data_IF_415645266921
#
_entry.id   IF_415645266921
#
_cell.length_a   1.000
_cell.length_b   1.000
_cell.length_c   1.000
_cell.angle_alpha   90.00
_cell.angle_beta   90.00
_cell.angle_gamma   90.00
#
_symmetry.space_group_name_H-M   'P 1'
#
loop_
_entity.id
_entity.type
_entity.pdbx_description
1 polymer ?
#
# COMPACT_ATOMS: atom_id res chain seq x y z
N UNK A 1 -5.48 11.58 10.50
CA UNK A 1 -6.34 11.32 9.87
C UNK A 1 -5.64 10.12 8.80
N UNK A 2 -6.69 9.02 8.50
CA UNK A 2 -6.24 8.00 7.80
C UNK A 2 -6.04 8.27 6.31
N UNK A 3 -4.95 8.15 5.87
CA UNK A 3 -4.64 8.42 4.07
C UNK A 3 -6.05 7.85 3.93
N UNK A 4 -6.06 8.60 2.25
CA UNK A 4 -7.57 7.71 1.72
C UNK A 4 -6.60 7.79 0.32
N UNK A 5 -7.36 6.59 -0.80
CA UNK A 5 -6.75 6.17 -1.84
C UNK A 5 -6.18 7.35 -2.25
N UNK A 6 -7.29 8.93 -2.19
CA UNK A 6 -6.92 10.03 -3.04
C UNK A 6 -5.90 10.94 -2.70
N UNK A 7 -5.30 10.77 -1.21
CA UNK A 7 -3.98 10.89 -0.81
C UNK A 7 -2.87 10.45 -1.05
N UNK A 8 -3.31 8.87 -1.48
CA UNK A 8 -2.04 8.41 -1.30
C UNK A 8 -1.28 8.27 -3.05
N UNK A 9 -2.72 8.57 -4.10
CA UNK A 9 -2.14 9.10 -5.55
C UNK A 9 -1.39 10.61 -5.26
N UNK A 10 -1.86 11.20 -4.48
CA UNK A 10 -0.92 12.42 -4.69
C UNK A 10 0.24 12.27 -4.12
N UNK A 11 0.87 11.42 -3.01
CA UNK A 11 2.35 10.98 -2.75
C UNK A 11 2.82 9.91 -3.21
N UNK A 12 2.40 8.91 -3.95
CA UNK A 12 3.15 8.06 -4.58
C UNK A 12 3.26 8.49 -5.81
N UNK A 13 4.12 8.23 -6.88
CA UNK A 13 3.86 8.17 -8.24
C UNK A 13 2.69 6.92 -8.68
N UNK A 14 2.53 7.32 -10.02
CA UNK A 14 1.58 6.36 -10.59
C UNK A 14 2.22 4.82 -10.50
N UNK A 15 1.37 3.62 -10.07
CA UNK A 15 1.94 2.19 -9.63
C UNK A 15 2.68 2.29 -10.62
N UNK A 16 2.80 1.87 -11.75
CA UNK A 16 3.47 1.16 -12.86
C UNK A 16 4.92 1.92 -12.77
N UNK A 17 5.25 3.36 -12.16
CA UNK A 17 5.84 3.65 -11.60
C UNK A 17 6.89 3.74 -10.36
N UNK A 18 6.55 2.85 -9.48
CA UNK A 18 6.92 2.41 -8.36
C UNK A 18 7.86 1.09 -8.53
N UNK A 19 9.28 1.33 -8.49
CA UNK A 19 10.30 0.60 -9.07
C UNK A 19 10.38 -0.56 -7.80
N UNK A 20 10.86 -1.98 -7.72
CA UNK A 20 11.29 -2.54 -6.83
C UNK A 20 12.83 -1.95 -6.45
N UNK A 21 13.13 -2.02 -5.27
CA UNK A 21 14.11 -1.57 -3.71
C UNK A 21 13.62 0.17 -3.71
N UNK A 22 12.72 0.77 -4.30
CA UNK A 22 12.11 1.85 -3.55
C UNK A 22 11.94 2.05 -2.40
N UNK A 23 12.12 3.41 -1.31
CA UNK A 23 11.62 3.17 -0.18
C UNK A 23 10.44 3.79 0.28
N UNK A 24 9.12 3.57 0.41
CA UNK A 24 8.13 4.07 1.55
C UNK A 24 8.25 4.10 2.59
N UNK A 25 7.90 5.27 3.23
CA UNK A 25 7.89 5.79 4.55
C UNK A 25 6.24 5.15 4.88
N UNK A 26 5.67 4.49 5.66
CA UNK A 26 4.20 4.09 5.94
C UNK A 26 4.18 4.14 7.61
N UNK A 27 3.31 4.94 8.55
CA UNK A 27 3.16 5.54 9.78
C UNK A 27 4.60 5.94 10.00
N UNK A 28 5.37 6.32 10.08
CA UNK A 28 6.52 7.01 10.11
C UNK A 28 7.92 5.54 10.07
N UNK A 29 7.80 4.59 9.55
CA UNK A 29 8.12 3.51 8.84
C UNK A 29 8.32 3.46 8.05
N UNK A 30 10.26 3.12 7.85
CA UNK A 30 10.43 3.27 6.53
C UNK A 30 10.18 1.78 5.75
N UNK A 31 10.25 1.44 4.46
CA UNK A 31 10.09 -0.31 3.95
C UNK A 31 10.55 0.04 2.65
N UNK A 32 11.25 -1.60 2.28
CA UNK A 32 11.96 -1.20 1.06
C UNK A 32 10.92 -2.18 0.15
N UNK A 33 10.24 -1.63 -1.08
CA UNK A 33 9.71 -1.99 -2.33
C UNK A 33 10.21 -3.41 -2.81
N UNK A 34 9.35 -4.76 -2.51
CA UNK A 34 9.95 -6.09 -2.94
C UNK A 34 9.17 -6.54 -4.20
N UNK A 35 7.47 -6.07 -4.13
CA UNK A 35 7.52 -6.33 -5.38
C UNK A 35 5.78 -5.83 -5.63
N UNK A 36 4.92 -5.61 -6.86
CA UNK A 36 3.70 -4.99 -7.01
C UNK A 36 2.58 -5.78 -7.79
N UNK A 37 1.62 -5.94 -7.68
CA UNK A 37 0.70 -7.12 -7.81
C UNK A 37 -0.77 -6.04 -8.14
N UNK A 38 -1.14 -5.95 -8.91
CA UNK A 38 -2.85 -6.13 -9.35
C UNK A 38 -3.28 -7.44 -9.42
N UNK A 39 -4.48 -7.55 -8.44
CA UNK A 39 -5.22 -8.34 -8.72
C UNK A 39 -6.64 -8.09 -8.97
N UNK A 40 -7.57 -8.23 -10.13
CA UNK A 40 -8.84 -8.56 -10.04
C UNK A 40 -9.78 -9.20 -9.20
N UNK A 41 -10.59 -9.18 -8.07
CA UNK A 41 -11.26 -10.35 -7.56
C UNK A 41 -12.56 -9.91 -8.15
N UNK A 42 -12.90 -9.40 -9.17
CA UNK A 42 -14.11 -9.49 -9.62
C UNK A 42 -14.46 -8.81 -11.11
N UNK A 43 -15.27 -8.92 -12.08
CA UNK A 43 -15.35 -7.80 -13.43
C UNK A 43 -15.68 -6.35 -12.72
N UNK A 44 -14.47 -5.77 -13.31
CA UNK A 44 -14.74 -4.32 -12.64
C UNK A 44 -14.09 -3.74 -11.40
N UNK A 45 -13.57 -4.77 -10.17
CA UNK A 45 -13.12 -4.50 -9.22
C UNK A 45 -11.57 -4.68 -9.39
N UNK A 46 -10.50 -3.68 -9.27
CA UNK A 46 -8.96 -3.99 -9.03
C UNK A 46 -8.31 -3.56 -8.20
N UNK A 47 -7.59 -4.40 -7.43
CA UNK A 47 -6.74 -4.31 -5.90
C UNK A 47 -5.60 -4.26 -6.61
N UNK A 48 -4.37 -3.39 -5.70
CA UNK A 48 -3.20 -2.94 -5.95
C UNK A 48 -2.62 -2.88 -4.47
N UNK A 49 -1.66 -3.79 -4.91
CA UNK A 49 -0.90 -4.42 -3.75
C UNK A 49 0.49 -3.98 -3.63
N UNK A 50 1.29 -3.51 -2.84
CA UNK A 50 2.63 -3.16 -2.80
C UNK A 50 3.39 -4.22 -1.55
N UNK A 51 3.91 -5.47 -2.08
CA UNK A 51 4.94 -5.81 -0.69
C UNK A 51 6.01 -5.01 -0.61
N UNK A 52 6.13 -4.81 0.64
CA UNK A 52 7.11 -3.80 1.40
C UNK A 52 7.93 -5.01 2.33
N UNK A 53 9.15 -4.60 2.49
CA UNK A 53 10.06 -4.90 3.39
C UNK A 53 10.37 -4.11 4.29
N UNK A 54 9.90 -4.65 5.88
CA UNK A 54 9.89 -3.81 7.28
C UNK A 54 10.97 -4.51 8.26
N UNK A 55 11.66 -3.77 9.16
CA UNK A 55 12.36 -4.26 10.48
C UNK A 55 11.54 -5.96 10.92
N UNK A 56 10.18 -5.31 10.89
CA UNK A 56 9.73 -6.68 11.30
C UNK A 56 8.98 -7.98 10.21
N UNK A 57 9.63 -7.74 8.78
CA UNK A 57 9.28 -8.76 8.20
C UNK A 57 8.96 -8.15 6.93
N UNK A 58 7.69 -8.78 6.23
CA UNK A 58 7.05 -8.41 4.71
C UNK A 58 5.69 -7.95 5.05
N UNK A 59 5.35 -7.07 4.78
CA UNK A 59 3.59 -5.88 4.58
C UNK A 59 3.31 -5.80 3.45
N UNK A 60 2.14 -5.88 3.62
CA UNK A 60 1.54 -5.58 2.14
C UNK A 60 -0.20 -4.21 2.44
N UNK A 61 0.70 -3.26 1.63
CA UNK A 61 0.24 -2.25 1.04
C UNK A 61 -0.83 -2.65 0.05
N UNK A 62 -1.93 -2.47 0.32
CA UNK A 62 -3.55 -2.54 -0.25
C UNK A 62 -4.39 -1.08 -0.27
N UNK A 63 -4.47 -1.32 -1.97
CA UNK A 63 -5.90 -0.40 -2.16
C UNK A 63 -6.60 -0.54 -3.15
N UNK A 64 -7.53 0.41 -3.57
CA UNK A 64 -8.46 0.05 -4.77
C UNK A 64 -8.56 1.38 -5.34
N UNK A 65 -7.87 1.82 -6.64
CA UNK A 65 -8.11 3.18 -7.30
C UNK A 65 -9.50 3.62 -7.76
N UNK A 66 -10.21 2.99 -7.96
CA UNK A 66 -12.03 3.08 -7.97
C UNK A 66 -12.55 3.99 -7.05
N UNK A 67 -11.90 3.57 -5.43
CA UNK A 67 -12.47 3.57 -4.39
C UNK A 67 -11.39 5.13 -4.01
N UNK A 68 -11.67 6.48 -4.33
CA UNK A 68 -10.48 6.95 -3.98
C UNK A 68 -10.99 7.65 -2.56
N UNK A 69 -12.06 7.31 -1.81
CA UNK A 69 -12.34 7.72 -0.68
C UNK A 69 -11.91 7.15 0.54
N UNK A 70 -11.40 5.96 -0.24
CA UNK A 70 -11.33 4.58 0.97
C UNK A 70 -10.13 4.58 1.99
N UNK A 71 -10.05 4.05 3.31
CA UNK A 71 -8.71 4.57 3.65
C UNK A 71 -7.59 3.28 2.96
N UNK A 72 -6.56 3.84 3.43
CA UNK A 72 -5.16 2.63 2.69
C UNK A 72 -5.05 1.87 3.95
N UNK A 73 -4.75 0.60 3.50
CA UNK A 73 -4.57 -0.08 4.56
C UNK A 73 -3.02 -1.01 4.82
N UNK A 74 -2.63 -1.38 5.57
CA UNK A 74 -1.18 -2.11 5.75
C UNK A 74 -1.16 -3.11 6.60
N UNK A 75 -0.50 -4.57 6.33
CA UNK A 75 -0.75 -5.30 6.97
C UNK A 75 0.78 -6.77 6.90
N UNK A 76 0.37 -7.24 7.63
CA UNK A 76 1.63 -8.42 7.68
C UNK A 76 1.60 -9.33 6.64
N UNK A 77 2.06 -9.89 5.53
CA UNK A 77 2.01 -10.78 4.58
C UNK A 77 1.89 -12.00 5.27
N UNK A 78 0.46 -12.52 5.04
CA UNK A 78 -0.25 -13.78 5.46
C UNK A 78 -0.89 -13.56 6.73
N UNK A 79 -1.48 -12.19 7.22
CA UNK A 79 -2.44 -12.04 7.73
C UNK A 79 -3.66 -11.23 7.16
N UNK A 80 -4.50 -11.73 7.81
CA UNK A 80 -5.61 -11.16 7.84
C UNK A 80 -6.05 -9.64 7.72
N UNK A 81 -6.30 -9.21 6.69
CA UNK A 81 -6.21 -7.24 6.31
C UNK A 81 -8.03 -7.31 6.87
N UNK A 82 -8.51 -7.59 7.44
CA UNK A 82 -9.78 -7.31 8.02
C UNK A 82 -9.62 -7.25 9.39
N UNK A 83 -9.17 -8.12 9.88
CA UNK A 83 -8.60 -8.28 11.43
C UNK A 83 -7.38 -7.74 11.95
N UNK A 84 -6.47 -7.95 11.62
CA UNK A 84 -4.75 -7.24 11.90
C UNK A 84 -4.63 -6.76 10.79
N UNK A 85 -5.29 -5.60 9.57
CA UNK A 85 -4.83 -4.55 9.06
C UNK A 85 -4.80 -3.10 10.02
N UNK A 86 -3.67 -2.15 9.63
CA UNK A 86 -3.63 -1.24 10.86
C UNK A 86 -3.72 0.16 9.16
N UNK A 87 -4.41 0.94 9.89
CA UNK A 87 -4.78 2.27 8.86
C UNK A 87 -3.76 2.78 9.25
N UNK A 88 -3.39 3.24 7.37
CA UNK A 88 -2.12 4.08 7.17
C UNK A 88 -2.48 5.66 7.16
N UNK A 89 -1.75 6.17 8.34
CA UNK A 89 -1.92 7.86 8.89
C UNK A 89 -0.82 8.39 8.36
N UNK A 90 -0.03 8.10 7.61
CA UNK A 90 0.87 8.69 7.17
C UNK A 90 1.42 8.19 5.97
N UNK A 91 1.80 8.86 4.63
CA UNK A 91 2.73 8.12 4.38
C UNK A 91 3.76 9.02 2.85
N UNK A 92 4.82 8.77 2.66
CA UNK A 92 5.77 9.36 2.15
C UNK A 92 6.97 8.49 0.71
N UNK A 93 6.77 9.09 -0.10
CA UNK A 93 7.85 8.20 -0.82
C UNK A 93 9.28 8.16 -1.19
N UNK A 94 10.36 7.27 -1.25
CA UNK A 94 11.35 7.97 -1.52
C UNK A 94 12.10 6.74 -2.31
N UNK A 95 11.54 7.46 -4.05
CA UNK A 95 12.80 7.01 -4.73
C UNK A 95 13.83 7.28 -5.21
#
# INVERSE_FOLDING_TARGET
MPVTVSDLRETLPDFDAVDVDDEIAVNGTTYTVLDKETYSPGPGESTFTLSLSGDNGTHVLTWNEAHTVEVVWIHEQGADPMTDGTEVESIEYHG
#
